data_IF_236299434441
#
_entry.id   IF_236299434441
#
_cell.length_a   1.000
_cell.length_b   1.000
_cell.length_c   1.000
_cell.angle_alpha   90.00
_cell.angle_beta   90.00
_cell.angle_gamma   90.00
#
_symmetry.space_group_name_H-M   'P 1'
#
loop_
_entity.id
_entity.type
_entity.pdbx_description
1 polymer ?
#
# COMPACT_ATOMS: atom_id res chain seq x y z
N UNK A 1 10.82 -2.19 11.21
CA UNK A 1 11.16 -1.19 9.98
C UNK A 1 9.34 -0.71 9.86
N UNK A 2 8.18 -1.00 11.60
CA UNK A 2 7.70 -0.03 11.06
C UNK A 2 6.26 -0.65 10.17
N UNK A 3 6.67 -1.44 9.21
CA UNK A 3 5.68 -1.41 8.42
C UNK A 3 4.39 -2.98 9.39
N UNK A 4 3.46 -2.72 8.81
CA UNK A 4 2.32 -3.99 9.63
C UNK A 4 2.86 -5.09 9.01
N UNK A 5 3.00 -6.00 10.07
CA UNK A 5 3.67 -7.76 10.21
C UNK A 5 2.33 -8.97 9.30
N UNK A 6 1.04 -8.14 9.55
CA UNK A 6 -0.26 -9.27 9.29
C UNK A 6 -0.63 -8.92 7.85
N UNK A 7 0.11 -7.64 7.23
CA UNK A 7 -0.05 -7.93 5.48
C UNK A 7 1.24 -8.10 4.93
N UNK A 8 2.34 -8.48 5.01
CA UNK A 8 3.31 -8.80 4.67
C UNK A 8 2.89 -10.00 3.50
N UNK A 9 3.68 -9.78 2.92
CA UNK A 9 3.16 -9.78 0.99
C UNK A 9 4.57 -10.53 0.62
N UNK A 10 4.47 -12.23 0.25
CA UNK A 10 6.07 -12.83 -0.64
C UNK A 10 5.42 -12.90 -1.41
N UNK A 11 6.61 -12.31 -2.99
CA UNK A 11 5.89 -12.37 -4.02
C UNK A 11 7.54 -12.90 -4.49
N UNK A 12 6.98 -14.50 -4.93
CA UNK A 12 8.33 -14.89 -6.07
C UNK A 12 8.56 -14.49 -7.34
N UNK A 13 10.41 -14.01 -7.73
CA UNK A 13 10.17 -13.79 -8.87
C UNK A 13 9.76 -14.65 -9.76
N UNK A 14 9.50 -14.59 -10.99
CA UNK A 14 9.67 -15.61 -12.04
C UNK A 14 10.16 -15.44 -13.07
N UNK A 15 10.80 -16.11 -14.12
CA UNK A 15 11.74 -16.22 -15.10
C UNK A 15 10.78 -15.07 -15.95
N UNK A 16 9.68 -15.08 -16.23
CA UNK A 16 8.90 -14.24 -16.80
C UNK A 16 8.50 -13.00 -16.26
N UNK A 17 9.00 -12.65 -15.03
CA UNK A 17 9.38 -11.45 -14.46
C UNK A 17 10.43 -10.18 -15.23
N UNK A 18 11.37 -10.49 -15.75
CA UNK A 18 12.21 -10.19 -16.51
C UNK A 18 12.30 -9.91 -18.04
N UNK A 19 13.05 -8.19 -18.11
CA UNK A 19 12.62 -8.18 -19.59
C UNK A 19 14.13 -8.24 -20.29
N UNK A 20 14.62 -7.27 -21.18
CA UNK A 20 15.83 -7.41 -22.34
C UNK A 20 16.93 -7.21 -21.09
N UNK A 21 16.98 -6.33 -20.44
CA UNK A 21 17.77 -5.81 -19.66
C UNK A 21 18.36 -6.51 -18.08
N UNK A 22 17.56 -8.17 -18.39
CA UNK A 22 18.38 -9.02 -17.27
C UNK A 22 17.91 -8.90 -15.73
N UNK A 23 17.03 -8.06 -15.55
CA UNK A 23 16.52 -7.65 -14.07
C UNK A 23 14.75 -7.53 -14.64
N UNK A 24 14.36 -7.70 -13.18
CA UNK A 24 12.94 -7.69 -12.92
C UNK A 24 12.09 -6.48 -13.85
N UNK A 25 11.47 -6.39 -14.71
CA UNK A 25 10.80 -5.00 -15.39
C UNK A 25 10.11 -4.47 -14.29
N UNK A 26 9.98 -2.81 -14.64
CA UNK A 26 9.46 -2.05 -14.11
C UNK A 26 8.35 -1.95 -13.63
N UNK A 27 7.25 -2.15 -14.60
CA UNK A 27 6.24 -2.41 -14.70
C UNK A 27 5.64 -3.81 -13.47
N UNK A 28 6.26 -4.43 -13.58
CA UNK A 28 5.93 -5.72 -12.96
C UNK A 28 5.99 -5.30 -11.17
N UNK A 29 6.28 -4.44 -10.71
CA UNK A 29 6.32 -3.57 -9.51
C UNK A 29 5.28 -3.23 -9.05
N UNK A 30 4.71 -2.65 -9.91
CA UNK A 30 3.25 -1.88 -10.01
C UNK A 30 2.76 -3.14 -9.71
N UNK A 31 2.22 -4.40 -10.16
CA UNK A 31 1.73 -5.39 -10.12
C UNK A 31 2.06 -6.32 -9.12
N UNK A 32 3.23 -6.20 -8.01
CA UNK A 32 3.68 -6.72 -7.21
C UNK A 32 3.50 -5.73 -5.64
N UNK A 33 3.19 -4.64 -5.75
CA UNK A 33 2.26 -3.44 -5.04
C UNK A 33 0.84 -3.81 -4.92
N UNK A 34 0.27 -3.43 -6.11
CA UNK A 34 -1.15 -4.27 -6.60
C UNK A 34 -1.41 -5.45 -5.51
N UNK A 35 -1.21 -6.83 -5.69
CA UNK A 35 -1.52 -7.80 -5.16
C UNK A 35 -1.08 -7.60 -3.64
N UNK A 36 -0.06 -7.37 -3.20
CA UNK A 36 0.46 -6.91 -1.50
C UNK A 36 -0.78 -5.38 -0.93
N UNK A 37 -1.11 -5.02 -1.51
CA UNK A 37 -2.51 -3.95 -1.35
C UNK A 37 -3.51 -4.38 -0.79
N UNK A 38 -3.68 -5.08 -1.65
CA UNK A 38 -4.99 -6.16 -1.85
C UNK A 38 -5.00 -6.57 -0.25
N UNK A 39 -4.18 -7.69 -0.11
CA UNK A 39 -3.73 -8.17 1.25
C UNK A 39 -4.18 -7.31 2.66
N UNK A 40 -3.27 -6.31 1.99
CA UNK A 40 -3.32 -5.16 3.11
C UNK A 40 -4.63 -4.65 3.36
N UNK A 41 -5.60 -3.92 2.46
CA UNK A 41 -6.74 -3.63 2.58
C UNK A 41 -7.86 -4.64 3.49
N UNK A 42 -7.27 -6.04 2.32
CA UNK A 42 -8.37 -7.21 3.80
C UNK A 42 -8.19 -6.65 4.81
N UNK A 43 -6.98 -7.02 5.69
CA UNK A 43 -6.27 -7.29 6.92
C UNK A 43 -6.91 -5.05 7.75
N UNK A 44 -6.92 -4.44 6.77
CA UNK A 44 -7.67 -3.01 7.29
C UNK A 44 -8.80 -3.25 7.59
N UNK A 45 -9.58 -3.98 6.54
CA UNK A 45 -10.88 -3.94 6.77
C UNK A 45 -11.54 -4.84 7.55
N UNK A 46 -10.71 -5.91 7.80
CA UNK A 46 -11.06 -6.99 8.85
C UNK A 46 -10.67 -5.98 10.40
N UNK A 47 -9.82 -5.82 10.36
CA UNK A 47 -10.02 -4.91 12.24
C UNK A 47 -10.89 -3.69 12.12
N UNK A 48 -11.05 -3.32 11.29
CA UNK A 48 -12.37 -1.64 11.14
C UNK A 48 -13.48 -2.56 11.40
N UNK A 49 -14.21 -3.67 10.59
CA UNK A 49 -15.44 -4.24 10.77
C UNK A 49 -15.44 -5.76 10.57
N UNK A 50 -14.81 -6.79 10.76
CA UNK A 50 -14.03 -7.79 10.63
C UNK A 50 -14.78 -8.47 9.19
N UNK A 51 -14.69 -9.83 9.02
CA UNK A 51 -14.26 -10.51 7.69
C UNK A 51 -15.97 -9.93 6.84
N UNK A 52 -17.09 -9.57 6.99
CA UNK A 52 -17.94 -9.03 6.17
C UNK A 52 -17.18 -7.92 5.57
N UNK A 53 -16.99 -6.86 6.21
CA UNK A 53 -16.65 -5.76 5.83
C UNK A 53 -15.32 -5.77 5.03
N UNK A 54 -14.46 -6.95 4.66
CA UNK A 54 -13.04 -7.09 4.24
C UNK A 54 -13.96 -7.91 2.76
N UNK A 55 -14.92 -8.49 2.99
CA UNK A 55 -15.87 -9.42 1.36
C UNK A 55 -16.16 -8.31 1.14
N UNK A 56 -16.64 -6.95 1.75
CA UNK A 56 -17.45 -5.97 0.55
C UNK A 56 -16.13 -4.61 0.23
N UNK A 57 -15.10 -4.67 0.96
CA UNK A 57 -14.53 -3.82 0.69
C UNK A 57 -13.73 -4.76 -0.95
N UNK A 58 -13.59 -5.76 -1.27
CA UNK A 58 -13.17 -6.57 -1.57
C UNK A 58 -14.15 -6.52 -3.48
N UNK A 59 -15.40 -6.77 -3.01
CA UNK A 59 -16.48 -6.36 -3.67
C UNK A 59 -17.15 -5.30 -4.36
N UNK A 60 -16.44 -4.36 -3.75
CA UNK A 60 -16.74 -2.52 -3.96
C UNK A 60 -18.42 -2.52 -3.67
N UNK A 61 -18.63 -3.12 -2.21
CA UNK A 61 -19.98 -2.72 -2.20
C UNK A 61 -19.81 -1.80 -1.16
N UNK A 62 -20.69 -0.79 -0.46
CA UNK A 62 -20.33 0.45 0.48
C UNK A 62 -19.04 1.20 0.10
N UNK A 63 -18.61 1.51 1.08
CA UNK A 63 -17.07 2.05 1.29
C UNK A 63 -15.83 1.12 1.12
N UNK A 64 -15.12 1.32 0.08
CA UNK A 64 -13.52 0.72 -0.34
C UNK A 64 -12.71 1.47 -0.55
N UNK A 65 -11.78 1.76 -0.91
CA UNK A 65 -10.30 2.45 -1.26
C UNK A 65 -10.43 2.12 -2.85
N UNK A 66 -9.80 3.43 -3.37
CA UNK A 66 -9.15 3.59 -4.73
C UNK A 66 -7.72 4.22 -5.07
N UNK A 67 -7.14 3.38 -5.75
CA UNK A 67 -5.80 4.17 -6.11
C UNK A 67 -5.78 5.14 -6.70
N UNK A 68 -5.39 6.48 -6.62
CA UNK A 68 -5.39 7.89 -7.07
C UNK A 68 -3.96 7.99 -7.79
N UNK A 69 -3.32 7.79 -7.54
CA UNK A 69 -1.52 7.84 -7.61
C UNK A 69 -0.54 6.85 -7.03
N UNK A 70 0.40 6.65 -7.63
CA UNK A 70 1.49 5.80 -7.32
C UNK A 70 2.77 6.47 -7.92
N UNK A 71 3.71 6.51 -6.96
CA UNK A 71 5.29 6.73 -7.16
C UNK A 71 5.92 5.50 -6.58
N UNK A 72 6.98 5.19 -7.67
CA UNK A 72 7.86 4.17 -7.52
C UNK A 72 9.26 4.67 -7.80
N UNK A 73 10.00 4.32 -6.44
CA UNK A 73 12.17 4.43 -6.65
C UNK A 73 11.85 3.23 -6.67
N UNK A 74 13.23 2.70 -8.05
CA UNK A 74 13.78 1.31 -8.06
C UNK A 74 15.24 1.86 -7.13
N UNK A 75 15.60 1.04 -6.52
CA UNK A 75 16.99 1.52 -6.17
C UNK A 75 17.83 0.36 -6.37
N UNK A 76 17.52 -0.66 -6.75
CA UNK A 76 18.52 -1.95 -6.87
C UNK A 76 17.65 -2.84 -8.19
N UNK A 77 18.57 -3.44 -9.22
CA UNK A 77 17.95 -4.29 -10.33
C UNK A 77 17.57 -5.97 -9.11
N UNK A 78 16.48 -6.68 -9.48
CA UNK A 78 16.11 -7.75 -8.66
C UNK A 78 16.10 -8.93 -9.92
N UNK A 79 16.85 -10.05 -9.94
CA UNK A 79 16.72 -11.17 -10.73
C UNK A 79 16.27 -12.35 -10.27
N UNK A 80 16.21 -13.29 -11.13
CA UNK A 80 15.47 -14.70 -10.83
C UNK A 80 16.86 -15.53 -10.48
N UNK A 81 16.72 -16.65 -9.51
CA UNK A 81 15.48 -16.39 -8.55
C UNK A 81 15.59 -15.95 -7.08
N UNK A 82 14.59 -14.98 -6.70
CA UNK A 82 14.73 -14.36 -5.74
C UNK A 82 13.25 -14.10 -5.26
N UNK A 83 13.26 -13.84 -3.64
CA UNK A 83 11.50 -13.93 -3.48
C UNK A 83 11.85 -12.74 -2.50
N UNK A 84 10.75 -11.69 -2.98
CA UNK A 84 10.62 -10.72 -2.21
C UNK A 84 9.55 -10.14 -1.33
N UNK A 85 9.92 -9.73 -0.34
CA UNK A 85 8.87 -9.49 0.67
C UNK A 85 8.36 -7.85 0.43
N UNK A 86 7.25 -7.97 0.25
CA UNK A 86 6.08 -6.35 0.29
C UNK A 86 5.51 -5.69 0.98
N UNK A 87 5.66 -5.02 1.38
CA UNK A 87 5.20 -4.53 3.08
C UNK A 87 4.50 -3.03 2.88
N UNK A 88 3.72 -2.68 3.68
CA UNK A 88 2.73 -1.40 3.62
C UNK A 88 2.69 -0.59 4.44
N UNK A 89 2.97 0.41 4.49
CA UNK A 89 2.37 1.49 6.09
C UNK A 89 2.00 2.93 5.94
N UNK A 90 0.77 3.21 6.52
CA UNK A 90 0.15 4.39 6.21
C UNK A 90 0.66 5.73 6.35
N UNK A 91 0.68 7.09 6.37
CA UNK A 91 1.48 8.02 6.54
C UNK A 91 0.45 9.09 6.15
N UNK A 92 0.41 10.25 6.69
CA UNK A 92 0.20 12.02 6.51
C UNK A 92 0.67 12.34 5.17
N UNK A 93 1.50 11.55 4.60
CA UNK A 93 1.55 12.39 3.30
C UNK A 93 2.88 13.66 3.82
N UNK A 94 3.82 13.41 2.41
CA UNK A 94 5.26 14.13 2.44
C UNK A 94 4.71 16.00 2.38
N UNK A 95 5.22 16.87 3.32
CA UNK A 95 5.15 18.01 2.71
C UNK A 95 5.76 18.71 1.51
N UNK A 96 6.53 17.65 0.78
CA UNK A 96 7.08 17.18 -0.88
C UNK A 96 5.86 17.02 -1.46
N UNK A 97 4.38 16.31 -1.07
CA UNK A 97 3.17 16.33 -1.82
C UNK A 97 2.52 17.09 -1.32
N UNK A 98 2.43 18.35 -0.61
CA UNK A 98 1.41 19.25 -0.03
C UNK A 98 1.70 20.48 -0.41
N UNK A 99 0.75 21.41 -1.47
CA UNK A 99 1.78 22.74 -1.65
C UNK A 99 2.04 23.74 -0.53
N UNK A 100 2.22 23.29 1.31
CA UNK A 100 2.19 23.82 2.14
C UNK A 100 3.75 23.43 2.45
N UNK A 101 4.70 24.07 2.80
CA UNK A 101 6.14 23.93 3.48
C UNK A 101 5.63 22.97 4.51
N UNK A 102 4.89 23.21 5.68
CA UNK A 102 4.72 22.48 6.80
C UNK A 102 4.15 20.88 6.67
N UNK A 103 4.12 19.50 6.91
CA UNK A 103 3.88 18.80 7.09
C UNK A 103 2.70 18.75 7.44
N UNK A 104 1.23 18.41 7.22
CA UNK A 104 -0.01 17.85 7.62
C UNK A 104 0.01 17.13 8.67
N UNK A 105 -0.57 18.12 9.56
CA UNK A 105 -0.66 17.68 11.51
C UNK A 105 -1.77 16.55 11.58
N UNK A 106 -2.66 16.14 10.29
CA UNK A 106 -4.06 15.52 10.58
C UNK A 106 -4.15 15.06 9.09
N UNK A 107 -4.71 13.39 9.40
CA UNK A 107 -5.27 12.66 7.84
C UNK A 107 -6.35 13.56 7.56
N UNK A 108 -5.93 13.86 6.18
CA UNK A 108 -7.16 14.38 5.08
C UNK A 108 -8.77 13.44 5.24
N UNK A 109 -9.73 14.12 4.59
CA UNK A 109 -10.53 13.26 5.82
C UNK A 109 -11.05 11.99 4.75
N UNK A 110 -10.72 12.38 3.41
CA UNK A 110 -11.55 11.34 2.46
C UNK A 110 -10.07 11.11 1.94
N UNK A 111 -9.08 10.79 1.88
CA UNK A 111 -7.44 10.25 1.77
C UNK A 111 -6.10 10.12 2.27
N UNK A 112 -5.81 9.40 1.98
CA UNK A 112 -4.71 9.56 2.53
C UNK A 112 -3.15 8.47 1.90
N UNK A 113 -2.05 8.87 2.40
CA UNK A 113 -0.70 8.35 1.81
C UNK A 113 -0.36 6.94 2.10
N UNK A 114 -0.42 5.73 1.66
CA UNK A 114 0.28 4.08 1.74
C UNK A 114 1.82 3.83 1.09
N UNK A 115 2.68 4.27 1.79
CA UNK A 115 4.11 3.68 1.88
C UNK A 115 4.37 2.59 1.33
N UNK A 116 5.04 1.78 0.28
CA UNK A 116 5.55 0.35 -0.22
C UNK A 116 6.78 0.13 0.07
N UNK A 117 7.52 -0.31 0.39
CA UNK A 117 8.56 -1.39 0.16
C UNK A 117 8.93 -2.83 -0.05
N UNK A 118 9.85 -3.18 -1.00
CA UNK A 118 9.87 -4.54 -1.90
C UNK A 118 11.88 -4.91 -0.71
N UNK A 119 11.72 -5.62 -0.19
CA UNK A 119 12.85 -6.90 0.46
C UNK A 119 13.05 -7.49 -0.49
N UNK A 120 14.12 -7.63 -0.45
CA UNK A 120 14.88 -8.69 -1.73
C UNK A 120 15.47 -9.90 -0.54
N UNK A 121 14.96 -10.99 -0.09
CA UNK A 121 15.77 -12.04 0.41
C UNK A 121 17.33 -12.10 0.17
N UNK A 122 17.43 -12.24 -1.00
CA UNK A 122 18.47 -12.45 -1.77
C UNK A 122 19.74 -11.76 -1.57
N UNK A 123 19.16 -10.02 -1.95
CA UNK A 123 20.33 -8.84 -1.55
C UNK A 123 20.24 -8.63 -0.24
N UNK A 124 19.44 -9.31 0.77
CA UNK A 124 18.87 -8.94 2.06
C UNK A 124 18.87 -7.25 2.50
N UNK A 125 18.00 -6.32 1.69
CA UNK A 125 17.91 -5.07 1.57
C UNK A 125 16.43 -4.59 1.50
N UNK A 126 16.85 -3.79 0.77
CA UNK A 126 15.31 -2.44 0.29
C UNK A 126 15.69 -2.71 -1.64
N UNK A 127 15.05 -2.96 -1.90
CA UNK A 127 15.46 -3.26 -3.66
C UNK A 127 14.46 -1.87 -4.45
N UNK A 128 13.37 -1.79 -3.92
CA UNK A 128 12.27 -0.74 -4.59
C UNK A 128 11.02 0.10 -3.37
N UNK A 129 10.65 1.43 -3.54
CA UNK A 129 9.84 1.46 -2.92
C UNK A 129 8.76 2.40 -3.29
N UNK A 130 7.57 2.53 -2.60
CA UNK A 130 6.34 3.36 -3.77
C UNK A 130 6.00 4.06 -2.36
N UNK A 131 5.17 5.06 -2.74
CA UNK A 131 4.12 5.78 -2.40
C UNK A 131 2.94 5.95 -2.96
N UNK A 132 1.92 5.21 -2.25
CA UNK A 132 0.13 5.54 -3.31
C UNK A 132 -0.48 6.40 -2.19
N UNK A 133 -1.45 7.16 -3.35
CA UNK A 133 -2.26 8.07 -2.84
C UNK A 133 -3.81 7.38 -2.50
N UNK A 134 -4.23 6.87 -1.79
CA UNK A 134 -5.68 5.94 -1.54
C UNK A 134 -6.94 6.80 -1.17
N UNK A 135 -7.70 6.74 -1.91
CA UNK A 135 -8.87 7.28 -2.11
C UNK A 135 -10.41 6.68 -1.16
N UNK A 136 -10.90 7.18 -0.30
CA UNK A 136 -12.10 7.11 0.00
C UNK A 136 -13.09 6.76 -0.92
N UNK A 137 -13.62 6.11 -1.10
CA UNK A 137 -14.95 5.67 -2.36
C UNK A 137 -16.10 5.11 -1.66
N UNK A 138 -17.31 5.96 -2.11
CA UNK A 138 -18.23 4.41 -1.70
C UNK A 138 -19.23 4.15 -3.25
N UNK A 139 -19.22 3.01 -2.83
CA UNK A 139 -19.53 2.81 -4.23
C UNK A 139 -21.36 2.64 -4.38
N UNK A 140 -21.64 2.58 -3.39
CA UNK A 140 -23.32 2.75 -3.27
C UNK A 140 -23.87 3.70 -3.88
N UNK A 141 -23.19 5.08 -3.69
CA UNK A 141 -23.60 6.62 -3.96
C UNK A 141 -22.99 6.94 -4.89
N UNK A 142 -21.55 6.14 -5.28
CA UNK A 142 -20.48 6.33 -6.31
C UNK A 142 -19.49 7.51 -6.25
N UNK A 143 -19.41 8.16 -4.56
CA UNK A 143 -18.68 8.97 -4.60
C UNK A 143 -17.56 9.27 -3.75
N UNK A 144 -16.74 10.11 -3.70
CA UNK A 144 -15.63 10.10 -2.55
C UNK A 144 -15.95 10.70 -1.11
N UNK A 145 -15.69 9.76 -0.44
CA UNK A 145 -16.65 10.26 1.25
C UNK A 145 -15.65 10.09 2.02
N UNK A 146 -16.10 10.63 2.88
CA UNK A 146 -15.41 10.15 4.85
C UNK A 146 -15.65 8.89 4.73
N UNK A 147 -14.45 8.00 5.74
CA UNK A 147 -15.13 6.58 6.00
C UNK A 147 -15.46 5.98 7.04
N UNK A 148 -15.41 7.60 8.27
CA UNK A 148 -15.80 7.59 9.84
C UNK A 148 -15.05 7.31 10.92
N UNK A 149 -15.38 7.55 12.03
CA UNK A 149 -13.97 7.49 12.75
C UNK A 149 -13.41 6.39 13.05
N UNK A 150 -14.23 5.41 13.34
CA UNK A 150 -13.82 3.78 13.21
C UNK A 150 -12.58 3.83 12.44
N UNK A 151 -12.90 3.97 10.66
CA UNK A 151 -11.74 3.86 10.09
C UNK A 151 -10.24 4.46 10.13
N UNK A 152 -10.86 5.91 10.63
CA UNK A 152 -9.84 6.76 11.02
C UNK A 152 -8.84 5.93 12.09
N UNK A 153 -9.77 5.80 12.78
CA UNK A 153 -9.05 5.74 14.63
C UNK A 153 -7.72 4.54 14.20
N UNK A 154 -8.56 3.17 13.27
CA UNK A 154 -7.38 1.97 12.97
C UNK A 154 -6.91 2.30 12.03
N UNK A 155 -6.64 3.13 10.87
CA UNK A 155 -5.70 3.71 10.19
C UNK A 155 -4.35 4.43 10.41
N UNK A 156 -5.07 5.10 11.98
CA UNK A 156 -4.04 6.10 12.37
C UNK A 156 -3.23 5.09 13.42
N UNK A 157 -3.81 4.17 14.05
CA UNK A 157 -3.27 2.87 15.05
C UNK A 157 -2.53 2.13 14.07
N UNK A 158 -2.19 1.82 12.50
CA UNK A 158 -1.14 1.34 11.98
C UNK A 158 -0.13 2.10 11.05
N UNK A 159 -0.49 3.47 11.15
CA UNK A 159 0.57 4.05 11.11
C UNK A 159 1.24 4.61 12.67
N UNK A 160 1.12 4.61 13.40
CA UNK A 160 2.10 4.42 15.15
C UNK A 160 2.97 2.91 14.73
N UNK A 161 2.64 1.96 14.29
CA UNK A 161 3.25 0.51 14.20
C UNK A 161 4.77 1.09 14.07
N UNK A 162 5.93 0.37 15.50
CA UNK A 162 7.06 0.36 15.54
C UNK A 162 7.63 2.20 15.15
N UNK A 163 6.60 2.87 16.03
CA UNK A 163 6.72 4.54 16.73
C UNK A 163 7.34 3.80 18.07
#
# INVERSE_FOLDING_TARGET
MGYDPGSFWEQKVVWGDHDAFQHVNNVRYVRFFESSRIEWMVSLAQEIGGPQRAADMLAGRGVSLILKSISIDYKRPVVYPDTLLVAHKPHLGSAAAAASSEPPKRLPKTHFHLKGAVWSYAQRRIVTTCDSLLVWYDYDKLAKCDPGEDARRVLEGRMRLGA
#
